data_IF_956696155549
#
_entry.id   IF_956696155549
#
_cell.length_a   1.000
_cell.length_b   1.000
_cell.length_c   1.000
_cell.angle_alpha   90.00
_cell.angle_beta   90.00
_cell.angle_gamma   90.00
#
_symmetry.space_group_name_H-M   'P 1'
#
loop_
_entity.id
_entity.type
_entity.pdbx_description
1 polymer ?
#
# COMPACT_ATOMS: atom_id res chain seq x y z
N UNK A 1 12.14 -6.83 22.25
CA UNK A 1 12.25 -5.47 21.80
C UNK A 1 11.77 -6.25 20.31
N UNK A 2 10.88 -5.39 19.61
CA UNK A 2 10.23 -5.87 17.81
C UNK A 2 11.59 -5.41 16.95
N UNK A 3 11.78 -5.95 16.01
CA UNK A 3 13.21 -5.51 15.59
C UNK A 3 12.43 -4.13 14.90
N UNK A 4 13.63 -3.14 15.15
CA UNK A 4 13.21 -1.72 14.94
C UNK A 4 13.90 -2.15 13.24
N UNK A 5 13.17 -1.92 11.96
CA UNK A 5 13.55 -1.94 10.86
C UNK A 5 14.39 -0.89 10.63
N UNK A 6 15.59 -1.37 10.23
CA UNK A 6 16.67 -0.09 9.97
C UNK A 6 16.88 -0.08 8.91
N UNK A 7 15.95 0.78 7.73
CA UNK A 7 16.03 0.93 6.42
C UNK A 7 17.38 1.58 6.03
N UNK A 8 18.57 1.77 6.74
CA UNK A 8 19.85 2.30 6.43
C UNK A 8 20.60 0.95 6.12
N UNK A 9 20.34 0.19 6.93
CA UNK A 9 21.05 -1.62 6.66
C UNK A 9 20.20 -2.07 5.28
N UNK A 10 19.25 -1.20 4.70
CA UNK A 10 18.49 -1.92 3.28
C UNK A 10 18.79 -1.22 2.27
N UNK A 11 18.97 -0.13 2.49
CA UNK A 11 19.30 1.40 1.45
C UNK A 11 20.32 1.01 0.19
N UNK A 12 21.33 -0.16 0.28
CA UNK A 12 22.12 -0.69 -0.76
C UNK A 12 21.30 -1.74 -1.55
N UNK A 13 20.31 -2.55 -1.17
CA UNK A 13 19.35 -3.40 -2.26
C UNK A 13 17.95 -2.69 -2.44
N UNK A 14 17.87 -2.15 -1.49
CA UNK A 14 16.24 -1.07 -1.99
C UNK A 14 16.28 0.10 -3.43
N UNK A 15 17.62 0.15 -3.23
CA UNK A 15 18.32 0.79 -4.66
C UNK A 15 18.43 -0.04 -5.97
N UNK A 16 18.81 -1.22 -5.53
CA UNK A 16 19.07 -2.14 -6.04
C UNK A 16 17.43 -3.01 -7.14
N UNK A 17 16.38 -2.85 -6.21
CA UNK A 17 15.03 -3.23 -6.31
C UNK A 17 14.64 -1.98 -6.84
N UNK A 18 14.93 -0.73 -6.90
CA UNK A 18 14.20 0.76 -7.77
C UNK A 18 13.33 1.31 -6.24
N UNK A 19 13.83 1.11 -5.26
CA UNK A 19 13.09 1.86 -4.09
C UNK A 19 14.23 3.17 -4.03
N UNK A 20 13.73 4.58 -4.48
CA UNK A 20 14.81 5.31 -4.37
C UNK A 20 14.78 5.68 -3.10
N UNK A 21 15.80 5.36 -1.76
CA UNK A 21 16.20 5.98 -0.73
C UNK A 21 16.86 7.73 -0.78
N UNK A 22 17.18 8.00 -1.76
CA UNK A 22 17.91 9.45 -1.92
C UNK A 22 17.46 10.85 -1.14
N UNK A 23 15.84 10.44 -1.08
CA UNK A 23 14.93 11.56 -0.40
C UNK A 23 14.71 11.19 0.95
N UNK A 24 14.54 9.69 1.70
CA UNK A 24 14.04 9.80 2.58
C UNK A 24 14.58 8.68 3.70
N UNK A 25 14.90 10.36 4.58
CA UNK A 25 15.21 9.87 6.15
C UNK A 25 13.55 9.77 6.56
N UNK A 26 13.42 8.50 7.15
CA UNK A 26 12.45 7.24 7.43
C UNK A 26 11.72 7.44 8.29
N UNK A 27 10.86 8.24 8.42
CA UNK A 27 9.52 8.11 9.22
C UNK A 27 8.99 6.47 9.15
N UNK A 28 8.51 5.82 9.96
CA UNK A 28 8.15 4.69 9.45
C UNK A 28 6.68 4.68 10.03
N UNK A 29 5.56 4.32 9.27
CA UNK A 29 4.30 4.52 9.83
C UNK A 29 4.06 2.63 9.72
N UNK A 30 4.09 2.61 11.11
CA UNK A 30 3.66 0.96 11.60
C UNK A 30 2.31 1.07 11.60
N UNK A 31 1.66 0.59 10.55
CA UNK A 31 -0.10 0.31 10.29
C UNK A 31 -0.63 -0.85 11.33
N UNK A 32 0.01 -0.69 12.58
CA UNK A 32 -0.85 -1.51 13.76
C UNK A 32 -2.95 -1.51 13.58
N UNK A 33 -3.24 -2.94 13.48
CA UNK A 33 -4.77 -2.91 13.30
C UNK A 33 -5.16 -2.85 14.38
N UNK A 34 -5.91 -1.61 14.79
CA UNK A 34 -6.52 -0.70 15.89
C UNK A 34 -7.54 -2.12 16.30
N UNK A 35 -7.45 -2.43 17.30
CA UNK A 35 -8.70 -3.16 17.87
C UNK A 35 -9.35 -2.54 18.60
N UNK A 36 -10.99 -2.39 18.42
CA UNK A 36 -11.74 -1.24 18.85
C UNK A 36 -11.88 -1.35 20.34
N UNK A 37 -12.01 0.06 20.86
CA UNK A 37 -11.90 0.24 22.38
C UNK A 37 -13.38 1.06 22.00
N UNK A 38 -14.00 0.71 22.31
CA UNK A 38 -15.79 0.84 22.94
C UNK A 38 -15.32 1.95 23.98
N UNK A 39 -15.64 3.61 23.47
CA UNK A 39 -15.80 4.47 24.16
C UNK A 39 -17.10 4.17 25.35
N UNK A 40 -16.93 4.62 26.96
CA UNK A 40 -18.08 4.48 27.34
C UNK A 40 -17.49 5.15 29.18
N UNK A 41 -17.91 6.50 29.17
CA UNK A 41 -17.97 7.20 30.64
C UNK A 41 -16.63 7.30 31.65
N UNK A 42 -16.48 8.73 31.95
CA UNK A 42 -16.34 9.65 32.74
C UNK A 42 -14.50 9.77 33.92
N UNK A 43 -14.08 10.66 33.88
CA UNK A 43 -12.72 11.02 34.63
C UNK A 43 -13.30 10.45 36.11
N UNK A 44 -11.98 10.09 36.56
CA UNK A 44 -11.82 9.85 38.28
C UNK A 44 -10.03 9.55 38.04
N UNK A 45 -9.73 10.61 38.85
CA UNK A 45 -8.35 10.13 39.14
C UNK A 45 -8.00 8.50 39.76
N UNK A 46 -7.36 8.00 39.45
CA UNK A 46 -6.51 6.68 40.34
C UNK A 46 -5.28 6.61 40.32
N UNK A 47 -4.40 5.88 41.12
CA UNK A 47 -2.88 6.08 41.24
C UNK A 47 -2.29 4.72 40.68
N UNK A 48 -1.30 4.66 40.24
CA UNK A 48 -0.26 3.46 40.02
C UNK A 48 -0.86 1.91 39.85
N UNK A 49 -0.74 1.33 38.34
CA UNK A 49 -0.33 0.15 38.45
C UNK A 49 -0.01 0.04 36.89
N UNK A 50 1.38 -0.06 36.87
CA UNK A 50 2.15 -0.47 35.50
C UNK A 50 2.05 -1.94 35.34
N UNK A 51 1.11 -2.66 35.95
CA UNK A 51 0.97 -4.13 35.74
C UNK A 51 -0.46 -4.50 34.33
N UNK A 52 -0.72 -3.53 33.40
CA UNK A 52 -1.96 -4.13 32.53
C UNK A 52 -1.50 -3.98 30.97
N UNK A 53 0.05 -3.17 30.70
CA UNK A 53 0.51 -3.41 29.37
C UNK A 53 1.62 -4.47 28.81
N UNK A 54 1.21 -5.56 28.97
CA UNK A 54 2.06 -6.52 28.88
C UNK A 54 0.46 -7.70 28.40
N UNK A 55 -0.56 -7.25 28.21
CA UNK A 55 -1.38 -8.32 27.49
C UNK A 55 -1.71 -8.39 25.73
N UNK A 56 -1.11 -8.99 25.06
CA UNK A 56 -1.77 -9.45 23.64
C UNK A 56 -0.95 -8.84 22.63
N UNK A 57 0.88 -8.31 22.69
CA UNK A 57 1.37 -8.26 21.84
C UNK A 57 1.61 -9.71 20.98
N UNK A 58 0.51 -10.15 20.13
CA UNK A 58 0.96 -11.39 18.96
C UNK A 58 2.34 -11.26 18.38
N UNK A 59 3.10 -12.31 18.34
CA UNK A 59 4.47 -11.77 17.67
C UNK A 59 3.99 -11.64 15.97
N UNK A 60 4.12 -10.95 14.94
CA UNK A 60 4.06 -10.35 13.64
C UNK A 60 5.44 -12.08 13.15
N UNK A 61 4.37 -12.43 12.07
CA UNK A 61 5.27 -13.63 11.30
C UNK A 61 6.14 -13.01 10.59
N UNK A 62 5.68 -12.19 9.77
CA UNK A 62 6.43 -11.07 8.59
C UNK A 62 6.11 -10.12 8.91
N UNK A 63 7.37 -9.27 8.20
CA UNK A 63 7.11 -7.62 8.26
C UNK A 63 7.10 -7.32 6.64
N UNK A 64 6.62 -6.94 5.94
CA UNK A 64 5.84 -6.50 4.29
C UNK A 64 6.19 -4.58 4.60
N UNK A 65 7.21 -4.32 3.52
CA UNK A 65 7.06 -2.59 3.49
C UNK A 65 6.82 -2.39 1.87
N UNK A 66 5.44 -0.99 1.78
CA UNK A 66 4.89 -1.41 0.61
C UNK A 66 5.86 0.23 0.21
N UNK A 67 6.39 0.06 -0.52
CA UNK A 67 7.00 1.02 -1.32
C UNK A 67 5.70 1.72 -3.00
N UNK A 68 4.69 2.62 -2.20
CA UNK A 68 3.87 3.43 -2.77
C UNK A 68 4.62 4.88 -3.50
N UNK A 69 5.46 4.53 -4.57
CA UNK A 69 5.96 5.54 -5.32
C UNK A 69 5.46 6.25 -6.36
N UNK A 70 6.04 7.29 -6.45
CA UNK A 70 5.28 8.52 -7.68
C UNK A 70 5.01 7.43 -9.06
N UNK A 71 6.24 7.10 -9.60
CA UNK A 71 6.59 6.14 -11.02
C UNK A 71 5.70 5.08 -11.02
N UNK A 72 6.39 3.88 -10.00
CA UNK A 72 6.58 2.72 -9.52
C UNK A 72 6.41 2.56 -8.31
N UNK A 73 4.82 1.26 -8.18
CA UNK A 73 4.90 1.36 -6.98
C UNK A 73 5.20 -0.77 -6.36
N UNK A 74 5.42 -0.77 -4.91
CA UNK A 74 6.02 -2.43 -5.17
C UNK A 74 5.95 -2.71 -3.42
N UNK A 75 6.23 -3.87 -3.36
CA UNK A 75 6.23 -4.41 -1.76
C UNK A 75 7.51 -5.40 -1.67
N UNK A 76 8.35 -5.47 -0.36
CA UNK A 76 9.08 -6.19 -0.46
C UNK A 76 8.78 -6.58 1.33
N UNK A 77 9.56 -8.31 1.85
CA UNK A 77 9.03 -8.90 2.90
C UNK A 77 10.02 -9.39 3.34
N UNK A 78 9.71 -9.82 4.64
CA UNK A 78 10.59 -11.20 5.40
C UNK A 78 9.85 -11.56 6.31
N UNK A 79 10.24 -12.94 6.38
CA UNK A 79 9.60 -13.46 7.45
C UNK A 79 10.48 -13.42 8.99
N UNK A 80 9.94 -13.31 9.88
CA UNK A 80 10.86 -13.55 11.15
C UNK A 80 11.73 -14.24 11.74
N UNK A 81 11.55 -15.70 11.06
CA UNK A 81 12.64 -16.51 11.25
C UNK A 81 14.00 -16.01 10.04
N UNK A 82 13.59 -15.71 9.12
CA UNK A 82 14.42 -15.73 8.04
C UNK A 82 15.19 -14.40 8.11
N UNK A 83 14.46 -13.35 8.66
CA UNK A 83 15.15 -12.39 9.48
C UNK A 83 16.28 -12.43 10.80
N UNK A 84 15.73 -13.56 11.24
CA UNK A 84 16.75 -13.31 12.65
C UNK A 84 18.11 -14.39 12.14
N UNK A 85 18.33 -15.22 11.23
CA UNK A 85 19.13 -15.49 10.80
C UNK A 85 20.38 -14.97 9.70
N UNK A 86 19.17 -14.44 8.84
CA UNK A 86 19.86 -13.55 7.80
C UNK A 86 19.23 -12.04 7.62
N UNK A 87 19.48 -10.95 8.23
CA UNK A 87 18.50 -9.83 8.10
C UNK A 87 18.55 -9.15 6.92
N UNK A 88 19.51 -9.71 5.75
CA UNK A 88 19.86 -8.98 4.50
C UNK A 88 19.02 -9.84 3.53
N UNK A 89 18.27 -11.25 4.58
CA UNK A 89 16.83 -12.08 3.13
C UNK A 89 15.79 -11.60 3.00
N UNK A 90 15.71 -10.86 2.12
CA UNK A 90 14.25 -10.27 1.72
C UNK A 90 13.99 -10.70 0.40
N UNK A 91 12.94 -10.77 0.92
CA UNK A 91 11.85 -11.30 -0.61
C UNK A 91 11.03 -10.03 -1.29
N UNK A 92 10.68 -9.96 -2.53
CA UNK A 92 10.00 -9.29 -3.04
C UNK A 92 8.75 -9.99 -3.98
N UNK A 93 7.72 -8.95 -4.48
CA UNK A 93 6.47 -9.37 -5.38
C UNK A 93 7.17 -10.42 -6.22
N UNK A 94 6.19 -11.37 -6.47
CA UNK A 94 6.07 -12.00 -8.32
C UNK A 94 6.75 -11.07 -8.90
N UNK A 95 7.55 -11.57 -9.89
CA UNK A 95 7.34 -11.03 -11.28
C UNK A 95 6.40 -10.31 -11.76
N UNK A 96 6.00 -8.87 -12.19
CA UNK A 96 5.09 -8.58 -12.59
C UNK A 96 5.12 -8.40 -13.97
N UNK A 97 4.33 -8.85 -14.82
CA UNK A 97 4.16 -8.94 -16.58
C UNK A 97 3.80 -7.81 -17.05
N UNK A 98 4.89 -6.78 -17.47
CA UNK A 98 5.02 -5.50 -17.86
C UNK A 98 4.43 -5.77 -19.80
N UNK A 99 3.14 -5.15 -19.77
CA UNK A 99 2.95 -5.61 -21.35
C UNK A 99 3.01 -6.90 -22.28
N UNK A 100 2.26 -7.12 -23.00
CA UNK A 100 2.42 -8.26 -23.97
C UNK A 100 3.54 -8.88 -24.56
N UNK A 101 4.45 -8.27 -24.40
CA UNK A 101 6.04 -8.95 -24.29
C UNK A 101 6.59 -9.25 -23.11
N UNK A 102 6.20 -10.06 -22.61
CA UNK A 102 6.38 -10.76 -21.27
C UNK A 102 8.03 -10.33 -20.36
N UNK A 103 7.90 -9.03 -20.65
CA UNK A 103 9.41 -8.26 -19.62
C UNK A 103 8.09 -7.88 -18.10
N UNK A 104 9.75 -8.80 -17.18
CA UNK A 104 9.39 -9.39 -16.25
C UNK A 104 9.66 -7.85 -14.59
N UNK A 105 9.04 -7.27 -14.32
CA UNK A 105 9.23 -6.09 -13.40
C UNK A 105 9.09 -6.10 -11.82
N UNK A 106 9.93 -5.87 -11.31
CA UNK A 106 9.73 -6.35 -9.77
C UNK A 106 8.77 -5.12 -9.07
N UNK A 107 8.45 -3.68 -9.81
CA UNK A 107 7.90 -2.58 -9.75
C UNK A 107 5.51 -2.58 -10.34
N UNK A 108 4.73 -2.36 -10.69
CA UNK A 108 4.10 -1.96 -11.25
C UNK A 108 3.79 -0.55 -11.52
N UNK A 109 3.38 0.35 -12.33
CA UNK A 109 3.10 1.43 -12.88
C UNK A 109 2.28 1.65 -11.86
N UNK A 110 2.28 3.29 -11.07
CA UNK A 110 1.56 3.73 -10.20
C UNK A 110 0.14 4.45 -10.79
N UNK A 111 -0.79 3.51 -11.68
CA UNK A 111 -1.83 4.12 -11.57
C UNK A 111 -2.73 3.27 -11.23
N UNK A 112 -4.36 3.43 -11.50
CA UNK A 112 -5.41 2.91 -11.27
C UNK A 112 -6.88 3.44 -12.26
N UNK A 113 -7.55 2.28 -12.34
CA UNK A 113 -8.52 1.80 -13.26
C UNK A 113 -9.92 2.22 -12.72
N UNK A 114 -11.11 3.05 -12.63
CA UNK A 114 -11.88 3.24 -12.04
C UNK A 114 -12.58 2.89 -13.11
N UNK A 115 -14.25 2.37 -12.65
CA UNK A 115 -15.43 1.96 -13.63
C UNK A 115 -15.77 3.73 -13.80
N UNK A 116 -17.54 3.63 -14.70
CA UNK A 116 -17.78 4.96 -14.82
C UNK A 116 -19.14 5.32 -13.11
N UNK A 117 -18.82 4.53 -12.69
CA UNK A 117 -19.35 4.72 -10.98
C UNK A 117 -18.02 5.09 -10.21
N UNK A 118 -17.15 4.90 -10.38
CA UNK A 118 -15.78 5.57 -9.72
C UNK A 118 -15.13 4.18 -8.93
N UNK A 119 -15.37 3.38 -9.24
CA UNK A 119 -15.29 1.89 -8.43
C UNK A 119 -13.90 1.37 -8.84
N UNK A 120 -13.31 0.81 -8.30
CA UNK A 120 -11.77 0.60 -8.42
C UNK A 120 -12.06 -0.78 -9.31
N UNK A 121 -11.43 -0.84 -10.24
CA UNK A 121 -11.53 -2.03 -11.01
C UNK A 121 -10.07 -2.72 -10.72
N UNK A 122 -9.09 -1.96 -10.62
CA UNK A 122 -7.59 -2.59 -11.46
C UNK A 122 -6.38 -1.46 -10.96
N UNK A 123 -5.00 -1.66 -10.64
CA UNK A 123 -4.14 -1.04 -10.47
C UNK A 123 -2.90 -1.92 -11.70
N UNK A 124 -2.04 -0.81 -11.67
CA UNK A 124 -0.28 -1.31 -12.03
C UNK A 124 -1.02 -1.84 -13.74
N UNK A 125 0.29 -2.75 -14.16
CA UNK A 125 -0.05 -2.94 -15.69
C UNK A 125 -1.49 -3.49 -16.25
N UNK A 126 -2.24 -4.27 -15.51
CA UNK A 126 -3.57 -4.32 -15.71
C UNK A 126 -4.53 -3.30 -15.75
N UNK A 127 -4.02 -1.96 -15.02
CA UNK A 127 -5.09 -1.06 -15.53
C UNK A 127 -4.16 -0.07 -16.52
N UNK A 128 -3.44 -0.42 -17.26
CA UNK A 128 -2.55 0.13 -18.21
C UNK A 128 -3.43 -0.71 -19.41
N UNK A 129 -3.10 -2.42 -19.51
CA UNK A 129 -3.17 -2.85 -20.51
C UNK A 129 -5.44 -2.53 -20.35
N UNK A 130 -6.19 -2.72 -19.56
CA UNK A 130 -7.33 -2.88 -19.80
C UNK A 130 -7.54 -1.65 -20.02
N UNK A 131 -7.21 -0.09 -20.32
CA UNK A 131 -7.35 0.94 -20.79
C UNK A 131 -7.03 1.25 -21.96
N UNK A 132 -5.91 0.72 -22.39
CA UNK A 132 -5.89 0.52 -23.95
C UNK A 132 -6.96 -0.56 -24.81
N UNK A 133 -7.24 -1.79 -24.07
CA UNK A 133 -8.41 -2.32 -24.60
C UNK A 133 -9.58 -1.34 -24.65
N UNK A 134 -10.02 -0.76 -23.41
CA UNK A 134 -11.68 0.07 -23.28
C UNK A 134 -11.04 1.39 -24.40
N UNK A 135 -9.85 1.59 -24.89
CA UNK A 135 -9.76 2.69 -26.02
C UNK A 135 -9.44 2.25 -27.32
N UNK A 136 -9.67 1.16 -27.81
CA UNK A 136 -9.90 0.34 -28.87
C UNK A 136 -11.12 0.03 -29.46
N UNK A 137 -11.90 0.53 -28.60
CA UNK A 137 -13.41 0.68 -28.53
C UNK A 137 -14.24 2.05 -27.90
N UNK A 138 -13.43 2.62 -28.03
CA UNK A 138 -14.01 4.03 -27.43
C UNK A 138 -14.33 4.32 -26.26
N UNK A 139 -14.07 3.30 -25.56
CA UNK A 139 -15.58 3.01 -24.26
C UNK A 139 -14.18 3.65 -23.04
N UNK A 140 -13.35 3.24 -22.86
CA UNK A 140 -12.60 4.60 -22.14
C UNK A 140 -12.68 6.05 -21.65
N UNK A 141 -13.64 6.47 -22.60
CA UNK A 141 -14.51 8.06 -22.35
C UNK A 141 -15.16 7.70 -21.11
N UNK A 142 -15.56 6.51 -20.86
CA UNK A 142 -16.89 6.39 -19.80
C UNK A 142 -15.54 6.25 -18.51
N UNK A 143 -14.53 5.60 -18.26
CA UNK A 143 -13.54 5.00 -17.27
C UNK A 143 -12.87 6.27 -16.79
N UNK A 144 -12.88 6.13 -16.04
CA UNK A 144 -11.23 6.40 -14.81
C UNK A 144 -10.25 6.62 -14.70
N UNK A 145 -9.09 6.78 -15.43
CA UNK A 145 -7.70 6.50 -15.59
C UNK A 145 -6.77 7.23 -14.82
N UNK A 146 -6.30 6.87 -13.38
CA UNK A 146 -5.69 8.18 -12.92
C UNK A 146 -3.99 7.59 -13.04
N UNK A 147 -3.30 8.29 -13.78
CA UNK A 147 -1.09 7.80 -13.56
C UNK A 147 -0.58 8.92 -13.32
N UNK A 148 0.22 8.57 -12.28
CA UNK A 148 0.80 9.43 -11.78
C UNK A 148 0.88 10.45 -10.88
N UNK A 149 -0.66 9.88 -10.07
CA UNK A 149 -1.30 10.95 -9.22
C UNK A 149 -0.48 11.52 -7.92
N UNK A 150 0.37 10.78 -7.54
CA UNK A 150 1.51 10.75 -6.79
C UNK A 150 2.40 11.98 -6.46
N UNK A 151 2.06 13.01 -8.09
CA UNK A 151 2.92 13.92 -8.37
C UNK A 151 2.29 15.37 -8.21
N UNK A 152 0.99 15.31 -7.37
CA UNK A 152 0.09 15.88 -7.28
C UNK A 152 -0.30 16.43 -5.94
N UNK A 153 0.66 16.29 -5.46
CA UNK A 153 1.49 15.81 -3.98
C UNK A 153 3.08 16.79 -3.95
N UNK A 154 2.29 18.31 -4.19
CA UNK A 154 3.70 19.13 -4.39
C UNK A 154 4.14 19.30 -3.80
N UNK A 155 5.71 20.09 -3.82
CA UNK A 155 6.32 20.90 -2.74
C UNK A 155 6.67 21.74 -1.30
N UNK A 156 4.89 22.04 -1.64
CA UNK A 156 4.33 22.24 -0.06
C UNK A 156 3.55 20.92 0.61
N UNK A 157 3.49 20.05 0.53
CA UNK A 157 3.87 18.79 1.19
C UNK A 157 1.78 18.88 1.85
N UNK A 158 0.69 19.70 1.33
CA UNK A 158 -0.69 19.67 1.75
C UNK A 158 -1.28 18.32 0.89
N UNK A 159 -1.84 17.68 2.27
CA UNK A 159 -3.23 16.45 1.66
C UNK A 159 -3.98 16.48 2.50
N UNK A 160 -5.44 16.80 1.57
CA UNK A 160 -6.75 16.73 2.38
C UNK A 160 -7.08 15.85 2.13
N UNK A 161 -8.20 15.07 2.90
CA UNK A 161 -9.09 14.53 3.14
C UNK A 161 -9.84 14.82 1.63
N UNK A 162 -10.50 16.24 1.31
CA UNK A 162 -11.26 16.30 0.35
C UNK A 162 -10.68 16.58 -0.80
N UNK A 163 -9.38 16.42 -0.76
CA UNK A 163 -8.47 16.56 -2.12
C UNK A 163 -9.63 16.07 -2.81
N UNK A 164 -9.27 16.51 -4.22
CA UNK A 164 -9.73 15.56 -5.85
C UNK A 164 -8.27 15.78 -6.29
N UNK A 165 -8.19 14.58 -7.41
CA UNK A 165 -7.18 14.51 -8.34
C UNK A 165 -8.04 14.36 -9.49
N UNK A 166 -7.44 15.20 -10.67
CA UNK A 166 -7.84 14.87 -11.73
C UNK A 166 -7.08 14.39 -12.52
N UNK A 167 -7.27 13.67 -13.16
CA UNK A 167 -7.45 12.16 -14.57
C UNK A 167 -6.97 13.60 -15.75
N UNK A 168 -5.98 12.74 -16.79
CA UNK A 168 -5.71 13.75 -18.11
C UNK A 168 -6.43 13.91 -18.89
N UNK A 169 -8.06 13.59 -18.82
CA UNK A 169 -9.16 13.49 -19.87
C UNK A 169 -10.20 14.84 -18.81
N UNK A 170 -9.58 15.27 -17.67
CA UNK A 170 -10.35 16.06 -16.53
C UNK A 170 -11.11 15.60 -15.31
N UNK A 171 -11.60 14.28 -15.39
CA UNK A 171 -11.90 13.61 -14.39
C UNK A 171 -11.31 13.39 -13.05
N UNK A 172 -12.50 13.58 -12.30
CA UNK A 172 -11.95 14.04 -11.32
C UNK A 172 -12.60 12.61 -10.10
N UNK A 173 -11.50 12.40 -9.00
CA UNK A 173 -11.84 10.99 -7.92
C UNK A 173 -11.03 11.86 -6.58
N UNK A 174 -11.61 10.94 -5.39
CA UNK A 174 -11.01 11.28 -3.92
C UNK A 174 -9.57 10.89 -4.04
N UNK A 175 -9.03 11.93 -3.68
CA UNK A 175 -7.45 11.29 -3.59
C UNK A 175 -7.05 10.38 -2.31
N UNK A 176 -7.75 10.31 -1.64
CA UNK A 176 -8.11 9.53 -0.40
C UNK A 176 -8.08 8.13 -0.93
N UNK A 177 -9.48 8.07 -1.82
CA UNK A 177 -9.72 6.86 -2.49
C UNK A 177 -8.70 6.04 -3.14
N UNK A 178 -8.28 6.75 -3.83
CA UNK A 178 -7.41 6.57 -5.28
C UNK A 178 -5.82 6.20 -4.21
N UNK A 179 -5.51 6.56 -3.16
CA UNK A 179 -4.42 6.24 -2.49
C UNK A 179 -4.72 4.54 -1.56
N UNK A 180 -5.70 4.62 -1.19
CA UNK A 180 -6.37 3.70 -0.19
C UNK A 180 -6.24 2.54 -0.76
N UNK A 181 -6.89 2.58 -2.27
CA UNK A 181 -6.66 1.68 -3.74
C UNK A 181 -5.54 1.10 -3.92
N UNK A 182 -4.64 1.70 -4.17
CA UNK A 182 -3.42 0.83 -4.10
C UNK A 182 -2.71 0.64 -3.40
N UNK A 183 -2.74 0.90 -1.93
CA UNK A 183 -2.31 0.44 -0.32
C UNK A 183 -3.03 -1.40 -0.49
N UNK A 184 -4.51 -0.99 -0.63
CA UNK A 184 -5.33 -2.49 -0.72
C UNK A 184 -4.68 -3.00 -1.45
N UNK A 185 -4.33 -2.81 -2.70
CA UNK A 185 -4.03 -3.85 -3.93
C UNK A 185 -2.89 -4.64 -4.07
N UNK A 186 -1.67 -3.74 -3.35
CA UNK A 186 -0.54 -4.51 -2.65
C UNK A 186 -0.39 -5.11 -1.47
N UNK A 187 -1.31 -4.71 -0.73
CA UNK A 187 -1.65 -5.92 0.64
C UNK A 187 -2.43 -6.77 0.07
N UNK A 188 -3.19 -6.87 -0.72
CA UNK A 188 -4.02 -8.05 -0.83
C UNK A 188 -3.03 -9.48 -2.29
N UNK A 189 -2.45 -8.38 -2.98
CA UNK A 189 -1.51 -9.11 -4.35
C UNK A 189 -0.33 -10.08 -2.80
N UNK A 190 0.62 -9.08 -1.93
CA UNK A 190 1.54 -10.00 -1.14
C UNK A 190 0.37 -11.44 -0.38
N UNK A 191 -0.81 -11.00 0.06
CA UNK A 191 -1.51 -11.99 1.00
C UNK A 191 -1.84 -13.42 -0.12
N UNK A 192 -2.60 -13.10 -1.72
CA UNK A 192 -2.56 -14.00 -2.59
C UNK A 192 -0.95 -14.96 -3.20
N UNK A 193 -0.30 -13.89 -2.90
CA UNK A 193 1.39 -14.43 -3.01
C UNK A 193 1.56 -15.17 -2.23
N UNK A 194 1.50 -14.77 -1.11
CA UNK A 194 1.42 -16.46 0.51
C UNK A 194 0.99 -17.40 0.00
N UNK A 195 -0.57 -17.49 -0.36
CA UNK A 195 -1.17 -18.30 0.08
C UNK A 195 -1.01 -19.16 -1.64
N UNK A 196 -0.61 -18.53 -2.62
CA UNK A 196 -0.42 -19.45 -3.81
C UNK A 196 1.48 -20.44 -3.33
N UNK A 197 2.20 -20.42 -2.66
CA UNK A 197 3.19 -20.78 -1.55
C UNK A 197 2.98 -21.44 -0.70
N UNK A 198 1.33 -21.90 -0.33
CA UNK A 198 1.53 -22.67 0.44
C UNK A 198 1.34 -21.94 2.04
N UNK A 199 1.34 -20.67 1.88
CA UNK A 199 1.63 -20.00 3.42
C UNK A 199 0.22 -19.26 3.47
N UNK A 200 -0.29 -19.92 4.95
CA UNK A 200 -1.34 -19.15 5.47
C UNK A 200 -1.08 -18.42 6.19
N UNK A 201 -0.51 -17.05 5.80
CA UNK A 201 -0.20 -15.99 6.92
C UNK A 201 -1.88 -14.83 6.18
N UNK A 202 -2.21 -14.09 7.68
CA UNK A 202 -3.47 -13.51 7.66
C UNK A 202 -2.73 -12.21 7.28
N UNK A 203 -3.50 -11.68 7.44
CA UNK A 203 -3.31 -9.86 7.23
C UNK A 203 -2.87 -9.53 8.60
N UNK A 204 -3.44 -9.99 9.67
CA UNK A 204 -3.12 -9.77 11.20
C UNK A 204 -1.70 -10.14 11.36
N UNK A 205 -1.53 -11.14 10.83
CA UNK A 205 0.25 -11.92 11.28
C UNK A 205 1.33 -11.09 10.60
N UNK A 206 0.83 -9.98 9.55
CA UNK A 206 1.98 -9.21 9.30
C UNK A 206 2.20 -7.72 9.76
N UNK A 207 4.09 -7.04 10.23
CA UNK A 207 3.63 -6.08 10.48
C UNK A 207 3.69 -5.60 9.06
N UNK A 208 3.01 -4.19 8.88
CA UNK A 208 3.10 -3.46 7.49
C UNK A 208 3.67 -2.28 8.04
N UNK A 209 4.54 -1.71 7.10
CA UNK A 209 5.81 -0.42 6.73
C UNK A 209 4.83 0.10 5.58
N UNK A 210 4.94 1.35 5.79
CA UNK A 210 4.81 2.28 4.89
C UNK A 210 5.77 3.47 4.80
N UNK A 211 6.63 3.73 3.92
CA UNK A 211 7.36 4.54 3.95
C UNK A 211 6.99 5.83 3.18
N UNK A 212 7.06 6.66 3.78
CA UNK A 212 6.67 7.96 3.39
C UNK A 212 7.87 9.43 2.97
N UNK A 213 7.98 9.90 2.82
CA UNK A 213 9.14 10.89 2.58
C UNK A 213 9.33 11.72 4.01
N UNK A 214 11.00 11.81 4.30
CA UNK A 214 11.23 13.01 5.20
C UNK A 214 10.51 14.29 5.61
N UNK A 215 10.36 14.88 4.21
CA UNK A 215 9.86 15.98 4.14
C UNK A 215 8.14 16.39 4.16
N UNK A 216 7.53 15.66 4.33
CA UNK A 216 6.74 15.47 3.93
C UNK A 216 5.89 15.98 5.34
N UNK A 217 5.10 16.91 5.79
CA UNK A 217 3.94 17.82 6.73
C UNK A 217 3.81 16.48 7.77
N UNK A 218 3.38 16.60 8.81
CA UNK A 218 2.88 15.91 10.08
C UNK A 218 1.32 15.83 9.38
N UNK A 219 0.48 16.47 8.30
CA UNK A 219 -0.73 16.36 8.00
C UNK A 219 -0.37 15.16 6.69
N UNK A 220 0.36 15.23 5.83
CA UNK A 220 0.15 14.76 4.82
C UNK A 220 0.92 13.05 5.11
N UNK A 221 1.83 13.07 6.41
CA UNK A 221 1.82 11.97 7.04
C UNK A 221 0.83 10.91 7.70
N UNK A 222 -0.08 12.14 8.47
CA UNK A 222 -1.49 11.49 8.46
C UNK A 222 -2.18 11.13 7.13
N UNK A 223 -2.25 11.71 6.77
CA UNK A 223 -3.43 11.31 5.39
C UNK A 223 -2.98 10.31 4.89
N UNK A 224 -1.59 9.55 4.61
CA UNK A 224 -1.21 7.97 4.56
C UNK A 224 -1.50 7.10 5.25
N UNK A 225 -1.39 7.43 6.81
CA UNK A 225 -2.15 6.68 7.75
C UNK A 225 -3.89 6.58 7.52
N UNK A 226 -4.44 7.39 7.51
CA UNK A 226 -5.77 7.34 6.86
C UNK A 226 -6.21 6.62 5.60
N UNK A 227 -5.34 7.09 4.58
CA UNK A 227 -5.62 6.18 3.36
C UNK A 227 -5.56 4.60 3.52
N UNK A 228 -4.10 4.58 4.28
CA UNK A 228 -3.93 2.84 4.66
C UNK A 228 -4.76 2.31 5.49
N UNK A 229 -5.61 2.85 6.09
CA UNK A 229 -6.36 2.19 7.48
C UNK A 229 -8.11 2.02 6.63
N UNK A 230 -7.77 3.06 5.40
CA UNK A 230 -9.49 3.16 4.93
C UNK A 230 -10.49 1.51 4.65
N UNK A 231 -9.87 0.73 4.53
CA UNK A 231 -10.74 -0.40 4.34
C UNK A 231 -10.01 -1.89 5.51
N UNK A 232 -9.29 -1.57 6.56
CA UNK A 232 -9.28 -2.50 7.49
C UNK A 232 -10.14 -3.70 7.74
N UNK A 233 -11.41 -4.18 7.34
CA UNK A 233 -12.48 -4.79 7.74
C UNK A 233 -12.55 -5.82 6.75
N UNK A 234 -11.78 -6.05 6.05
CA UNK A 234 -11.59 -7.65 4.80
C UNK A 234 -12.80 -7.32 4.06
N UNK A 235 -12.66 -6.30 3.38
CA UNK A 235 -13.64 -6.41 2.31
C UNK A 235 -12.37 -6.54 1.13
N UNK A 236 -12.53 -8.24 1.06
CA UNK A 236 -11.88 -8.63 -0.82
C UNK A 236 -12.89 -8.03 -1.88
N UNK A 237 -12.09 -7.45 -2.82
CA UNK A 237 -13.13 -6.80 -4.03
C UNK A 237 -13.21 -8.58 -4.46
N UNK A 238 -13.95 -8.65 -5.12
CA UNK A 238 -14.24 -10.00 -6.12
C UNK A 238 -13.46 -9.73 -7.31
N UNK A 239 -11.85 -10.82 -7.16
CA UNK A 239 -11.30 -10.82 -8.23
C UNK A 239 -12.40 -10.51 -9.54
N UNK A 240 -12.54 -9.90 -10.47
CA UNK A 240 -13.15 -9.52 -11.62
C UNK A 240 -12.04 -10.84 -12.57
N UNK A 241 -12.53 -11.55 -12.43
CA UNK A 241 -11.92 -12.83 -13.33
C UNK A 241 -12.13 -12.45 -14.79
N UNK A 242 -11.18 -12.56 -15.83
CA UNK A 242 -11.18 -12.44 -17.29
C UNK A 242 -12.48 -13.55 -17.12
N UNK A 243 -13.44 -12.58 -17.92
CA UNK A 243 -14.51 -13.71 -18.64
C UNK A 243 -15.68 -12.85 -17.17
N UNK A 244 -16.04 -11.91 -17.15
CA UNK A 244 -17.43 -11.39 -17.59
C UNK A 244 -17.76 -10.09 -17.99
N UNK A 245 -18.35 -10.16 -19.01
CA UNK A 245 -18.79 -8.68 -19.47
C UNK A 245 -18.47 -7.54 -18.29
N UNK A 246 -17.66 -6.66 -18.61
CA UNK A 246 -17.86 -5.13 -18.26
C UNK A 246 -18.82 -4.30 -19.28
#
# INVERSE_FOLDING_TARGET
MSPVFNLNLYRHRLSTIGIDTHQSASYVVSISLVTECKMGATCRRILSTDSKKMADKKDKLLTAAIDFGTTYSGYAFSFEYDYKVDPLKISTNPLWVAGSRGLVSLKAPTCVLLSPKQEFITFGYEAEDLYVELALDENHYDHYFFKGFKIFIDEKGQLSKSMLIRDDKGKEAPALDLFAHVIRYLKNHLLSALDAKGATIKNKDIHWVLPVPALWTGSAKQFMREAANKYNDGTSFPCIGNNSKL
#
